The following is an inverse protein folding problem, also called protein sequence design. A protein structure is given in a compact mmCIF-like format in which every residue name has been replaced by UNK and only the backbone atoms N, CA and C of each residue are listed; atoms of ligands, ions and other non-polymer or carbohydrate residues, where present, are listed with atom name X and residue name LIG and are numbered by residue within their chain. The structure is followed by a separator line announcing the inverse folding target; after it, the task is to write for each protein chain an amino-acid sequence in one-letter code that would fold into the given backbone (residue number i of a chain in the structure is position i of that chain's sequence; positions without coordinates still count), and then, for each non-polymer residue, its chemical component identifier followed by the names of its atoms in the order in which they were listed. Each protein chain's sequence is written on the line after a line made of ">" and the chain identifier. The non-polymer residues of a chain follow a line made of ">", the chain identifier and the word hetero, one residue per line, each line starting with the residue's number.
data_IF_418772101028
#
_entry.id   IF_418772101028
#
_cell.length_a   1.000
_cell.length_b   1.000
_cell.length_c   1.000
_cell.angle_alpha   90.00
_cell.angle_beta   90.00
_cell.angle_gamma   90.00
#
_symmetry.space_group_name_H-M   'P 1'
#
loop_
_entity.id
_entity.type
_entity.pdbx_description
1 polymer ?
#
# COMPACT_ATOMS: atom_id res chain seq x y z
N UNK A 1 -10.76 5.13 -31.41
CA UNK A 1 -11.41 3.88 -31.91
C UNK A 1 -11.38 2.79 -30.91
N UNK A 2 -12.81 2.15 -30.54
CA UNK A 2 -12.51 1.20 -30.40
C UNK A 2 -13.06 0.03 -30.87
N UNK A 3 -12.92 -1.47 -30.82
CA UNK A 3 -12.44 -2.32 -31.60
C UNK A 3 -12.67 -3.72 -30.71
N UNK A 4 -14.15 -4.29 -30.80
CA UNK A 4 -14.36 -5.39 -30.09
C UNK A 4 -13.56 -6.67 -30.83
N UNK A 5 -12.54 -7.21 -30.29
CA UNK A 5 -12.10 -8.60 -31.19
C UNK A 5 -12.31 -9.83 -30.23
N UNK A 6 -12.90 -10.67 -31.20
CA UNK A 6 -13.48 -12.20 -30.75
C UNK A 6 -12.55 -13.19 -31.32
N UNK A 7 -11.91 -13.86 -30.76
CA UNK A 7 -11.18 -15.29 -31.43
C UNK A 7 -11.42 -16.39 -30.83
N UNK A 8 -11.67 -17.39 -31.68
CA UNK A 8 -11.58 -18.40 -31.15
C UNK A 8 -10.30 -19.82 -32.13
N UNK A 9 -9.79 -20.47 -31.73
CA UNK A 9 -9.25 -20.92 -32.08
C UNK A 9 -7.71 -21.80 -31.89
N UNK A 10 -7.18 -22.81 -32.29
CA UNK A 10 -6.23 -23.54 -32.18
C UNK A 10 -4.98 -23.59 -32.46
N UNK A 11 -3.97 -22.29 -32.42
CA UNK A 11 -2.99 -22.30 -32.84
C UNK A 11 -1.43 -23.39 -32.13
N UNK A 12 -0.65 -23.53 -32.75
CA UNK A 12 0.26 -24.00 -32.19
C UNK A 12 1.75 -23.12 -31.70
N UNK A 13 1.00 -23.00 -30.42
CA UNK A 13 1.78 -22.18 -29.18
C UNK A 13 2.71 -23.05 -28.46
N UNK A 14 4.30 -23.19 -28.72
CA UNK A 14 4.97 -24.06 -27.74
C UNK A 14 5.80 -22.73 -26.67
N UNK A 15 5.39 -22.93 -25.13
CA UNK A 15 6.12 -22.30 -24.07
C UNK A 15 7.52 -22.62 -23.90
N UNK A 16 8.81 -22.48 -24.21
CA UNK A 16 9.68 -23.13 -23.27
C UNK A 16 10.13 -22.52 -22.02
N UNK A 17 9.11 -23.38 -20.88
CA UNK A 17 9.95 -22.96 -19.30
C UNK A 17 11.19 -23.08 -18.69
N UNK A 18 11.88 -22.76 -18.66
CA UNK A 18 13.51 -22.57 -17.65
C UNK A 18 13.31 -22.51 -16.33
N UNK A 19 13.13 -23.76 -15.37
CA UNK A 19 13.21 -24.34 -14.04
C UNK A 19 14.55 -23.42 -13.15
N UNK A 20 13.99 -23.20 -12.21
CA UNK A 20 15.74 -22.58 -11.23
C UNK A 20 16.63 -23.51 -11.13
N UNK A 21 16.00 -24.77 -11.71
CA UNK A 21 17.10 -25.93 -11.52
C UNK A 21 17.84 -25.61 -13.38
N UNK A 22 17.52 -24.81 -14.20
CA UNK A 22 17.97 -24.96 -15.38
C UNK A 22 17.23 -26.41 -16.71
N UNK A 23 16.24 -26.50 -15.98
CA UNK A 23 15.19 -27.57 -16.62
C UNK A 23 14.69 -26.76 -17.36
N UNK A 24 14.58 -27.48 -18.78
CA UNK A 24 13.48 -26.67 -19.57
C UNK A 24 12.24 -28.13 -20.33
N UNK A 25 11.00 -27.30 -19.69
CA UNK A 25 10.08 -27.88 -20.25
C UNK A 25 9.10 -27.43 -20.96
N UNK A 26 8.48 -28.21 -22.46
CA UNK A 26 7.79 -27.49 -23.43
C UNK A 26 6.69 -27.43 -22.98
N UNK A 27 5.67 -26.40 -22.94
CA UNK A 27 4.33 -26.38 -22.61
C UNK A 27 3.70 -25.94 -24.40
N UNK A 28 2.70 -26.73 -24.39
CA UNK A 28 1.89 -26.44 -25.46
C UNK A 28 0.73 -25.86 -24.83
N UNK A 29 0.25 -24.32 -25.60
CA UNK A 29 -0.82 -23.89 -25.29
C UNK A 29 -1.87 -23.91 -26.40
N UNK A 30 -3.02 -24.10 -25.94
CA UNK A 30 -4.29 -24.99 -26.80
C UNK A 30 -5.27 -24.26 -26.75
N UNK A 31 -6.39 -24.61 -27.83
CA UNK A 31 -7.45 -23.88 -27.55
C UNK A 31 -8.04 -22.64 -26.98
N UNK A 32 -7.18 -21.83 -27.90
CA UNK A 32 -7.54 -20.32 -27.45
C UNK A 32 -8.72 -19.74 -27.54
N UNK A 33 -9.39 -19.02 -26.84
CA UNK A 33 -10.50 -18.28 -26.78
C UNK A 33 -10.53 -16.60 -26.45
N UNK A 34 -10.45 -15.97 -26.91
CA UNK A 34 -10.64 -14.83 -26.82
C UNK A 34 -12.05 -13.64 -27.08
N UNK A 35 -11.79 -13.16 -26.07
CA UNK A 35 -12.97 -11.67 -26.15
C UNK A 35 -12.24 -10.33 -25.61
N UNK A 36 -12.47 -9.48 -26.23
CA UNK A 36 -11.74 -8.34 -25.51
C UNK A 36 -11.87 -7.13 -26.34
N UNK A 37 -11.92 -5.77 -25.59
CA UNK A 37 -12.53 -4.35 -26.56
C UNK A 37 -11.15 -4.04 -26.56
N UNK A 38 -10.78 -3.43 -27.47
CA UNK A 38 -8.99 -3.03 -27.24
C UNK A 38 -9.46 -1.45 -28.17
N UNK A 39 -8.60 -0.57 -27.13
CA UNK A 39 -8.71 1.19 -28.00
C UNK A 39 -7.58 1.25 -28.70
N UNK A 40 -7.72 1.56 -29.85
CA UNK A 40 -6.77 1.86 -31.20
C UNK A 40 -6.46 3.10 -31.29
N UNK A 41 -5.13 4.11 -31.61
CA UNK A 41 -5.40 4.77 -31.47
C UNK A 41 -4.23 5.17 -32.85
N UNK A 42 -4.40 6.05 -33.88
CA UNK A 42 -3.99 6.34 -34.95
C UNK A 42 -2.81 8.04 -34.89
N UNK A 43 -2.01 8.24 -34.71
CA UNK A 43 -1.22 9.53 -34.35
C UNK A 43 0.28 9.23 -35.00
N UNK A 44 0.99 10.51 -35.17
CA UNK A 44 0.09 11.76 -35.60
C UNK A 44 -0.93 11.32 -37.12
N UNK A 45 -1.85 12.37 -37.38
CA UNK A 45 -2.55 12.24 -38.77
C UNK A 45 -1.62 12.97 -40.05
N UNK A 46 -1.47 12.73 -40.86
CA UNK A 46 -0.78 12.81 -41.74
C UNK A 46 -1.43 12.76 -43.23
N UNK A 47 -0.28 14.26 -44.02
CA UNK A 47 -1.58 13.84 -45.78
C UNK A 47 -0.48 13.33 -46.84
N UNK A 48 0.74 12.21 -46.11
CA UNK A 48 0.78 10.79 -46.90
C UNK A 48 0.26 9.70 -46.72
N UNK A 49 0.16 8.52 -47.32
CA UNK A 49 -0.36 7.46 -47.08
C UNK A 49 0.04 6.55 -46.19
N UNK A 50 -0.71 6.05 -45.51
CA UNK A 50 -1.91 5.78 -44.93
C UNK A 50 -2.89 6.79 -44.00
N UNK A 51 -2.35 7.89 -43.88
CA UNK A 51 -2.56 8.98 -43.25
C UNK A 51 -2.29 8.81 -42.16
N UNK A 52 -1.77 8.38 -41.57
CA UNK A 52 -1.03 8.21 -40.07
C UNK A 52 0.57 7.60 -39.57
N UNK A 53 0.75 8.04 -39.20
CA UNK A 53 2.39 7.57 -38.60
C UNK A 53 2.46 6.56 -37.93
N UNK A 54 1.73 6.73 -36.81
CA UNK A 54 2.01 5.35 -36.24
C UNK A 54 0.71 4.83 -35.97
N UNK A 55 0.55 3.50 -34.76
CA UNK A 55 -0.71 2.94 -34.66
C UNK A 55 -0.15 2.24 -33.09
N UNK A 56 -1.64 3.13 -32.19
CA UNK A 56 -0.70 2.63 -30.71
C UNK A 56 -2.39 1.81 -30.20
N UNK A 57 -1.78 0.83 -29.67
CA UNK A 57 -3.05 0.00 -29.13
C UNK A 57 -3.15 -0.65 -27.49
N UNK A 58 -4.23 -1.04 -27.29
CA UNK A 58 -3.88 -1.71 -25.80
C UNK A 58 -5.29 -2.01 -25.65
N UNK A 59 -5.58 -2.82 -24.42
CA UNK A 59 -6.96 -3.76 -24.05
C UNK A 59 -7.64 -3.00 -23.22
N UNK A 60 -8.39 -2.21 -23.40
CA UNK A 60 -9.20 -1.85 -22.36
C UNK A 60 -10.44 -1.97 -21.77
N UNK A 61 -10.72 -3.38 -22.51
CA UNK A 61 -11.50 -4.76 -21.53
C UNK A 61 -11.11 -5.80 -21.67
N UNK A 62 -10.84 -6.85 -20.58
CA UNK A 62 -10.98 -7.94 -21.47
C UNK A 62 -12.27 -9.13 -20.63
N UNK A 63 -12.85 -9.51 -21.60
CA UNK A 63 -14.00 -10.00 -21.46
C UNK A 63 -13.87 -11.80 -21.09
N UNK A 64 -13.06 -12.16 -21.69
CA UNK A 64 -12.93 -14.17 -21.69
C UNK A 64 -11.40 -14.22 -22.38
N UNK A 65 -10.14 -14.77 -21.56
CA UNK A 65 -9.51 -15.09 -22.17
C UNK A 65 -9.31 -16.88 -21.02
N UNK A 66 -9.15 -17.37 -22.47
CA UNK A 66 -9.30 -19.11 -21.82
C UNK A 66 -8.19 -20.14 -22.93
N UNK A 67 -7.43 -20.90 -22.27
CA UNK A 67 -6.54 -21.59 -22.93
C UNK A 67 -6.35 -22.73 -22.34
N UNK A 68 -6.02 -24.08 -23.20
CA UNK A 68 -5.51 -25.11 -22.38
C UNK A 68 -3.70 -25.17 -22.28
N UNK A 69 -3.47 -25.62 -21.17
CA UNK A 69 -2.10 -25.89 -20.95
C UNK A 69 -1.45 -27.21 -20.92
N UNK A 70 -1.03 -27.84 -22.12
CA UNK A 70 -0.40 -29.44 -22.43
C UNK A 70 1.38 -29.32 -22.17
N UNK A 71 1.49 -30.23 -21.35
CA UNK A 71 3.23 -30.28 -21.05
C UNK A 71 3.53 -31.59 -22.04
N UNK A 72 4.59 -31.22 -23.10
CA UNK A 72 4.93 -32.15 -23.82
C UNK A 72 6.24 -33.28 -23.61
N UNK A 73 5.55 -34.14 -23.63
CA UNK A 73 6.45 -35.07 -23.51
C UNK A 73 6.14 -36.47 -22.16
N UNK A 74 7.14 -37.27 -21.58
CA UNK A 74 6.59 -38.25 -20.16
C UNK A 74 6.66 -37.37 -18.87
N UNK A 75 6.87 -35.97 -18.49
CA UNK A 75 7.17 -35.71 -17.67
C UNK A 75 5.93 -35.43 -16.53
N UNK A 76 5.56 -36.30 -15.81
CA UNK A 76 4.81 -36.00 -14.82
C UNK A 76 4.51 -35.06 -14.32
N UNK A 77 3.11 -33.83 -14.25
CA UNK A 77 3.01 -32.93 -13.66
C UNK A 77 2.51 -33.09 -12.49
N UNK A 78 3.41 -32.37 -11.62
CA UNK A 78 3.14 -31.67 -10.59
C UNK A 78 1.72 -31.08 -9.72
N UNK A 79 1.07 -31.45 -8.85
CA UNK A 79 -0.73 -31.05 -8.99
C UNK A 79 -0.20 -29.32 -8.72
N UNK A 80 -1.16 -28.93 -9.36
CA UNK A 80 -1.24 -27.17 -8.82
C UNK A 80 -0.24 -26.38 -10.10
N UNK A 81 1.04 -26.91 -10.69
CA UNK A 81 2.18 -26.17 -11.36
C UNK A 81 1.41 -25.69 -12.56
N UNK A 82 0.53 -26.45 -13.47
CA UNK A 82 -0.21 -26.06 -14.39
C UNK A 82 -1.48 -24.59 -14.12
N UNK A 83 -1.67 -24.74 -13.09
CA UNK A 83 -2.94 -23.55 -12.80
C UNK A 83 -2.04 -22.67 -12.24
N UNK A 84 -0.72 -22.96 -11.29
CA UNK A 84 -0.04 -21.11 -11.28
C UNK A 84 0.78 -20.58 -12.44
N UNK A 85 1.40 -21.44 -13.98
CA UNK A 85 1.75 -21.03 -15.12
C UNK A 85 0.16 -20.07 -15.32
N UNK A 86 -0.71 -20.96 -15.19
CA UNK A 86 -1.83 -20.48 -16.42
C UNK A 86 -2.06 -19.12 -16.01
N UNK A 87 -2.17 -18.85 -14.52
CA UNK A 87 -2.15 -17.16 -13.99
C UNK A 87 -1.28 -16.78 -14.16
N UNK A 88 0.03 -17.19 -14.21
CA UNK A 88 1.41 -16.91 -13.99
C UNK A 88 1.35 -15.68 -16.24
N UNK A 89 0.91 -16.49 -17.09
CA UNK A 89 0.71 -16.12 -18.19
C UNK A 89 -0.99 -15.08 -18.62
N UNK A 90 -1.75 -15.26 -17.60
CA UNK A 90 -2.96 -13.88 -17.92
C UNK A 90 -2.48 -13.17 -17.45
N UNK A 91 -2.08 -13.22 -15.84
CA UNK A 91 -1.18 -11.67 -15.71
C UNK A 91 -0.56 -11.34 -16.27
N UNK A 92 0.46 -12.01 -16.82
CA UNK A 92 1.67 -11.46 -17.91
C UNK A 92 1.19 -10.82 -18.74
N UNK A 93 0.19 -11.24 -19.73
CA UNK A 93 -0.84 -10.73 -21.09
C UNK A 93 -1.57 -8.93 -20.28
N UNK A 94 -2.05 -9.47 -19.30
CA UNK A 94 -2.91 -8.48 -18.95
C UNK A 94 -1.91 -7.03 -18.60
N UNK A 95 -0.59 -7.43 -17.97
CA UNK A 95 0.05 -6.08 -17.13
C UNK A 95 1.24 -5.81 -18.59
N UNK A 96 0.90 -5.96 -19.72
CA UNK A 96 1.37 -5.97 -21.14
C UNK A 96 0.64 -4.78 -21.77
N UNK A 97 -0.50 -5.54 -21.92
CA UNK A 97 -1.37 -4.97 -23.35
C UNK A 97 -2.43 -3.92 -22.39
N UNK A 98 -2.85 -4.18 -20.97
CA UNK A 98 -4.11 -3.55 -20.44
C UNK A 98 -3.81 -2.05 -20.80
N UNK A 99 -4.97 -1.42 -20.55
CA UNK A 99 -4.64 0.19 -20.59
C UNK A 99 -4.25 0.35 -19.15
N UNK A 100 -3.15 1.17 -18.82
CA UNK A 100 -2.92 2.47 -19.52
C UNK A 100 -1.51 1.73 -20.64
N UNK A 101 -1.40 0.85 -20.51
CA UNK A 101 -0.32 0.14 -21.00
C UNK A 101 -0.55 0.30 -22.56
N UNK A 102 0.29 0.22 -23.57
CA UNK A 102 -0.20 0.44 -25.18
C UNK A 102 1.42 -0.07 -26.02
N UNK A 103 0.88 -0.31 -26.54
CA UNK A 103 1.94 -0.82 -28.13
C UNK A 103 1.82 -0.02 -29.14
N UNK A 104 3.06 0.59 -29.76
CA UNK A 104 3.24 0.89 -30.53
C UNK A 104 3.97 0.27 -31.55
N UNK A 105 3.14 0.59 -32.99
CA UNK A 105 3.25 0.30 -34.35
C UNK A 105 3.99 1.44 -35.13
N UNK A 106 4.86 1.83 -35.39
CA UNK A 106 5.47 2.83 -36.38
C UNK A 106 4.94 2.52 -37.94
N UNK A 107 4.15 3.24 -38.75
CA UNK A 107 4.05 2.68 -39.87
C UNK A 107 4.90 3.65 -40.56
N UNK A 108 4.66 4.92 -40.80
CA UNK A 108 5.95 5.88 -41.12
C UNK A 108 6.94 6.01 -40.40
N UNK A 109 8.72 6.19 -40.81
CA UNK A 109 9.57 6.58 -40.37
C UNK A 109 9.16 8.35 -39.26
N UNK A 110 9.69 8.29 -38.37
CA UNK A 110 9.33 9.61 -37.66
C UNK A 110 9.86 9.28 -35.85
N UNK A 111 9.66 10.14 -34.92
CA UNK A 111 9.72 9.64 -33.67
C UNK A 111 8.20 10.28 -33.12
N UNK A 112 7.75 9.03 -32.23
CA UNK A 112 6.19 8.38 -31.99
C UNK A 112 6.65 8.34 -30.19
N UNK A 113 7.40 9.28 -29.45
CA UNK A 113 8.01 9.33 -28.36
C UNK A 113 6.60 9.85 -27.28
N UNK A 114 5.82 10.85 -28.24
CA UNK A 114 4.75 11.23 -27.74
C UNK A 114 3.22 10.37 -27.59
N UNK A 115 3.60 8.77 -27.91
CA UNK A 115 2.36 8.07 -27.99
C UNK A 115 2.72 7.18 -26.71
N UNK A 116 4.04 7.16 -26.41
CA UNK A 116 4.92 6.38 -25.64
C UNK A 116 3.68 6.41 -23.64
N UNK A 117 4.10 5.51 -23.03
CA UNK A 117 3.39 5.90 -21.99
C UNK A 117 4.36 6.63 -20.75
N UNK A 118 3.19 7.84 -20.19
CA UNK A 118 4.49 8.57 -19.13
C UNK A 118 3.49 8.85 -18.07
N UNK A 119 4.17 8.59 -16.92
CA UNK A 119 3.68 9.32 -15.63
C UNK A 119 3.00 10.46 -15.77
N UNK A 120 1.82 10.16 -15.36
CA UNK A 120 0.84 11.37 -14.64
C UNK A 120 0.74 11.82 -13.58
N UNK A 121 0.99 11.33 -12.44
CA UNK A 121 1.51 11.60 -10.83
C UNK A 121 1.96 10.60 -10.10
N UNK A 122 1.78 10.87 -8.98
CA UNK A 122 2.90 10.00 -8.07
C UNK A 122 1.51 9.35 -6.81
N UNK A 123 1.97 8.05 -6.98
CA UNK A 123 1.17 7.68 -5.05
C UNK A 123 2.28 7.16 -4.40
N UNK A 124 2.12 7.82 -3.34
CA UNK A 124 2.74 7.53 -2.07
C UNK A 124 1.85 6.10 -1.30
N UNK A 125 2.44 4.80 -0.85
CA UNK A 125 1.75 4.04 0.07
C UNK A 125 2.55 3.95 1.06
N UNK A 126 1.67 3.83 2.29
CA UNK A 126 2.21 3.84 3.87
C UNK A 126 1.73 1.93 3.85
N UNK A 127 2.79 1.08 4.02
CA UNK A 127 1.73 0.09 4.64
C UNK A 127 2.52 -0.01 6.18
N UNK A 128 1.06 -0.13 6.81
CA UNK A 128 1.13 0.56 8.16
C UNK A 128 1.32 -0.73 9.35
N UNK A 129 0.26 -1.56 9.40
CA UNK A 129 -0.22 -2.95 9.72
C UNK A 129 -0.83 -3.91 9.32
N UNK A 130 -0.34 -4.94 9.68
CA UNK A 130 -1.67 -6.26 9.70
C UNK A 130 -2.64 -6.31 10.98
N UNK A 131 -3.77 -6.89 10.84
CA UNK A 131 -4.65 -7.43 12.04
C UNK A 131 -5.32 -8.73 11.58
N UNK A 132 -4.94 -9.47 12.59
CA UNK A 132 -5.65 -10.78 12.67
C UNK A 132 -5.12 -11.85 11.10
N UNK A 133 -4.00 -11.58 11.17
CA UNK A 133 -3.63 -12.53 9.74
C UNK A 133 -3.86 -14.17 10.09
N UNK A 134 -4.19 -15.01 8.59
CA UNK A 134 -4.46 -15.95 8.76
C UNK A 134 -3.43 -16.70 9.13
N UNK A 135 -2.84 -17.60 10.59
CA UNK A 135 -1.64 -18.57 10.56
C UNK A 135 -1.88 -19.60 9.41
N UNK A 136 -0.44 -19.59 8.81
CA UNK A 136 -0.24 -20.74 7.64
C UNK A 136 0.62 -21.60 8.43
N UNK A 137 1.47 -21.78 9.24
CA UNK A 137 2.45 -22.57 10.89
C UNK A 137 1.92 -23.47 10.90
N UNK A 138 2.15 -24.45 11.03
CA UNK A 138 1.84 -25.74 12.26
C UNK A 138 2.23 -25.50 13.77
N UNK A 139 3.41 -24.90 13.55
CA UNK A 139 4.00 -24.98 15.05
C UNK A 139 4.41 -23.51 15.05
N UNK A 140 4.19 -22.11 15.87
CA UNK A 140 4.26 -20.71 15.65
C UNK A 140 3.28 -20.36 14.66
N UNK A 141 3.70 -18.88 14.74
CA UNK A 141 2.64 -17.86 13.54
C UNK A 141 3.55 -17.87 12.23
N UNK A 142 3.07 -17.52 11.60
CA UNK A 142 3.35 -16.65 10.22
C UNK A 142 4.51 -16.04 10.59
N UNK A 143 5.50 -15.66 9.03
CA UNK A 143 6.65 -14.49 9.16
C UNK A 143 6.05 -13.91 8.12
N UNK A 144 5.06 -12.82 8.39
CA UNK A 144 4.43 -12.25 7.11
C UNK A 144 5.00 -11.19 6.91
N UNK A 145 4.85 -11.10 5.37
CA UNK A 145 5.44 -9.83 4.52
C UNK A 145 4.37 -9.91 3.25
N UNK A 146 4.58 -8.38 2.53
CA UNK A 146 3.88 -8.07 1.65
C UNK A 146 4.60 -8.09 0.33
N UNK A 147 3.75 -7.81 -0.54
CA UNK A 147 4.14 -7.54 -2.20
C UNK A 147 3.23 -5.95 -2.10
N UNK A 148 3.58 -5.25 -2.81
CA UNK A 148 2.84 -4.08 -3.60
C UNK A 148 3.35 -3.45 -4.67
N UNK A 149 2.01 -3.16 -5.43
CA UNK A 149 2.29 -2.87 -6.68
C UNK A 149 0.77 -2.32 -7.28
N UNK A 150 1.36 -1.30 -8.66
CA UNK A 150 0.00 -0.83 -9.15
C UNK A 150 -0.06 -1.64 -10.65
N UNK A 151 -1.55 -2.14 -10.82
CA UNK A 151 -1.79 -3.13 -11.79
C UNK A 151 -2.37 -1.83 -13.11
N UNK A 152 -2.14 -2.15 -14.22
CA UNK A 152 -1.53 -3.04 -14.47
C UNK A 152 0.11 -3.58 -14.74
N UNK A 153 1.00 -2.63 -14.09
CA UNK A 153 2.30 -2.23 -14.49
C UNK A 153 2.86 -3.25 -12.70
N UNK A 154 2.77 -4.63 -13.04
CA UNK A 154 3.10 -5.84 -11.74
C UNK A 154 4.96 -5.53 -11.70
N UNK A 155 5.56 -5.10 -12.70
CA UNK A 155 6.81 -5.05 -13.25
C UNK A 155 7.52 -4.77 -11.99
N UNK A 156 6.85 -3.41 -11.26
CA UNK A 156 6.78 -2.50 -10.26
C UNK A 156 6.94 -3.12 -8.71
N UNK A 157 6.85 -3.87 -8.50
CA UNK A 157 6.45 -4.52 -7.27
C UNK A 157 7.67 -4.02 -6.31
N UNK A 158 7.09 -3.81 -5.30
CA UNK A 158 7.59 -3.45 -4.11
C UNK A 158 7.21 -4.22 -3.05
N UNK A 159 8.55 -4.71 -1.99
CA UNK A 159 8.26 -5.72 -1.12
C UNK A 159 9.04 -5.27 0.29
N UNK A 160 8.27 -5.58 0.78
CA UNK A 160 8.07 -5.33 2.59
C UNK A 160 8.89 -5.92 3.34
N UNK A 161 9.64 -5.43 4.44
CA UNK A 161 10.31 -6.79 5.26
C UNK A 161 9.66 -7.70 5.68
N UNK A 162 10.36 -9.06 6.08
CA UNK A 162 9.64 -9.88 6.97
C UNK A 162 9.08 -9.73 8.82
N UNK A 163 8.12 -9.38 9.20
CA UNK A 163 7.92 -9.18 10.67
C UNK A 163 7.80 -11.01 11.12
N UNK A 164 8.96 -11.55 11.64
CA UNK A 164 8.55 -12.62 12.44
C UNK A 164 7.46 -13.19 13.49
N UNK A 165 6.53 -14.03 13.23
CA UNK A 165 6.00 -14.84 14.06
C UNK A 165 4.82 -14.12 15.06
N UNK A 166 4.52 -13.00 13.94
CA UNK A 166 2.85 -12.39 14.19
C UNK A 166 1.92 -12.50 13.40
N UNK A 167 0.68 -12.52 13.95
CA UNK A 167 -0.40 -12.37 12.84
C UNK A 167 -1.09 -11.13 12.73
N UNK A 168 -0.11 -10.23 13.55
CA UNK A 168 -0.85 -8.58 13.67
C UNK A 168 0.76 -8.13 13.36
N UNK A 169 1.17 -8.01 12.46
CA UNK A 169 2.40 -7.43 11.75
C UNK A 169 2.24 -5.53 11.80
N UNK A 170 3.56 -5.16 11.97
CA UNK A 170 3.74 -3.74 12.25
C UNK A 170 4.75 -3.98 10.99
N UNK A 171 4.30 -3.37 10.19
CA UNK A 171 5.53 -2.59 8.72
C UNK A 171 5.94 -1.39 8.63
N UNK A 172 5.31 -0.69 8.77
CA UNK A 172 5.46 1.09 8.79
C UNK A 172 6.47 1.16 7.74
N UNK A 173 5.84 0.96 6.72
CA UNK A 173 7.20 0.91 5.45
C UNK A 173 6.61 1.82 4.42
N UNK A 174 6.98 2.80 3.53
CA UNK A 174 6.64 3.38 2.59
C UNK A 174 7.34 3.56 1.21
N UNK A 175 6.47 3.40 0.14
CA UNK A 175 6.41 2.73 -1.46
C UNK A 175 6.40 4.11 -2.18
N UNK A 176 6.55 4.34 -3.23
CA UNK A 176 6.45 5.14 -3.98
C UNK A 176 5.90 4.75 -5.60
N UNK A 177 5.05 5.06 -6.49
CA UNK A 177 4.65 4.19 -7.36
C UNK A 177 4.20 5.58 -8.27
N UNK A 178 4.67 5.65 -9.58
CA UNK A 178 4.53 6.52 -10.73
C UNK A 178 2.79 5.47 -11.15
N UNK A 179 2.28 6.88 -11.81
CA UNK A 179 0.77 6.45 -11.73
C UNK A 179 0.88 7.02 -13.43
N UNK A 180 0.68 6.01 -14.06
CA UNK A 180 0.13 6.85 -15.64
C UNK A 180 -1.70 7.31 -16.13
N UNK A 181 -2.24 6.68 -15.40
CA UNK A 181 -3.83 6.17 -15.74
C UNK A 181 -4.26 6.24 -14.31
N UNK A 182 -4.90 7.23 -13.24
CA UNK A 182 -5.48 7.09 -12.03
C UNK A 182 -6.97 6.43 -12.51
N UNK A 183 -7.16 6.81 -13.30
CA UNK A 183 -8.84 5.96 -13.69
C UNK A 183 -8.82 5.04 -13.78
N UNK A 184 -8.34 4.09 -14.36
CA UNK A 184 -8.04 2.44 -14.68
C UNK A 184 -6.85 2.20 -13.64
N UNK A 185 -6.31 2.46 -13.25
CA UNK A 185 -4.98 1.83 -12.35
C UNK A 185 -5.80 1.49 -11.09
N UNK A 186 -5.49 0.84 -10.29
CA UNK A 186 -5.28 0.41 -9.07
C UNK A 186 -4.23 -0.30 -8.22
N UNK A 187 -4.24 -0.07 -6.78
CA UNK A 187 -3.35 -0.51 -6.21
C UNK A 187 -3.48 -1.86 -5.53
N UNK A 188 -2.27 -2.76 -5.78
CA UNK A 188 -2.97 -4.59 -4.94
C UNK A 188 -1.83 -4.35 -3.91
N UNK A 189 -2.15 -5.11 -3.01
CA UNK A 189 -1.67 -5.48 -2.09
C UNK A 189 -1.66 -6.96 -1.93
N UNK A 190 -0.31 -7.95 -1.72
CA UNK A 190 -0.43 -9.70 -1.58
C UNK A 190 0.17 -9.41 -0.17
N UNK A 191 -0.68 -10.63 0.48
CA UNK A 191 0.20 -11.01 1.44
C UNK A 191 1.25 -12.07 1.76
N UNK A 192 2.23 -12.88 2.00
CA UNK A 192 2.71 -13.87 2.38
C UNK A 192 2.82 -14.15 3.46
N UNK A 193 3.07 -15.32 3.90
CA UNK A 193 3.88 -16.14 4.56
C UNK A 193 5.50 -16.36 4.35
N UNK A 194 6.51 -16.05 4.88
CA UNK A 194 7.73 -16.32 4.68
C UNK A 194 7.97 -17.86 5.05
N UNK A 195 8.08 -18.66 4.05
CA UNK A 195 8.70 -20.46 4.05
C UNK A 195 10.33 -20.40 4.50
N UNK A 196 11.11 -19.16 4.52
CA UNK A 196 12.69 -19.48 4.17
C UNK A 196 12.61 -19.90 3.15
N UNK A 197 13.20 -21.60 2.78
CA UNK A 197 13.80 -22.11 1.78
C UNK A 197 12.79 -22.18 0.94
N UNK A 198 11.57 -22.23 1.27
CA UNK A 198 10.34 -22.90 1.16
C UNK A 198 9.84 -21.96 -0.11
N UNK A 199 8.65 -21.93 -0.92
CA UNK A 199 8.03 -21.03 -1.60
C UNK A 199 7.28 -20.55 -0.80
N UNK A 200 7.06 -19.12 -0.24
CA UNK A 200 6.23 -18.69 0.47
C UNK A 200 4.76 -18.52 0.01
N UNK A 201 3.57 -19.21 1.14
CA UNK A 201 2.89 -19.25 1.05
C UNK A 201 2.00 -18.44 1.55
N UNK A 202 0.86 -18.04 0.09
CA UNK A 202 0.06 -17.16 0.37
C UNK A 202 -1.46 -16.77 1.63
N UNK A 203 -1.47 -15.98 1.88
CA UNK A 203 -2.00 -15.21 2.89
C UNK A 203 -3.40 -14.92 2.92
N UNK A 204 -3.57 -13.91 1.75
CA UNK A 204 -4.26 -12.98 0.78
C UNK A 204 -3.97 -11.85 0.08
N UNK A 205 -4.93 -11.26 -0.48
CA UNK A 205 -4.79 -9.97 -1.15
C UNK A 205 -5.98 -8.99 -1.03
N UNK A 206 -5.46 -7.88 -1.22
CA UNK A 206 -6.69 -6.70 -1.20
C UNK A 206 -6.47 -5.28 -2.09
N UNK A 207 -7.48 -4.92 -2.93
CA UNK A 207 -7.16 -3.77 -3.96
C UNK A 207 -7.75 -2.46 -3.74
N UNK A 208 -7.16 -1.34 -4.06
CA UNK A 208 -7.88 0.07 -3.73
C UNK A 208 -7.78 0.34 -5.21
N UNK A 209 -8.67 1.07 -5.86
CA UNK A 209 -8.78 1.52 -7.27
C UNK A 209 -8.29 3.24 -7.04
N UNK A 210 -7.35 3.85 -7.62
CA UNK A 210 -7.01 5.19 -7.67
C UNK A 210 -7.31 6.11 -8.04
N UNK A 211 -8.87 5.97 -8.90
CA UNK A 211 -9.89 6.55 -8.97
C UNK A 211 -10.83 7.19 -8.10
N UNK A 212 -10.91 6.05 -6.40
CA UNK A 212 -11.06 6.50 -5.38
C UNK A 212 -10.44 7.29 -4.33
N UNK A 213 -9.08 7.67 -4.72
CA UNK A 213 -8.64 8.61 -4.02
C UNK A 213 -8.93 9.79 -4.50
N UNK A 214 -8.71 11.00 -3.59
CA UNK A 214 -9.00 12.33 -3.52
C UNK A 214 -7.19 13.19 -3.83
N UNK A 215 -7.26 13.55 -5.02
CA UNK A 215 -5.83 14.26 -5.08
C UNK A 215 -5.66 15.28 -3.87
N UNK A 216 -4.37 15.12 -3.55
CA UNK A 216 -3.35 15.84 -2.73
C UNK A 216 -3.62 15.52 -1.01
N UNK A 217 -4.96 14.42 -0.91
CA UNK A 217 -5.19 14.01 0.44
C UNK A 217 -4.59 12.85 0.60
N UNK A 218 -4.29 12.48 1.75
CA UNK A 218 -4.39 11.44 2.57
C UNK A 218 -5.52 10.70 3.31
N UNK A 219 -5.74 9.31 2.31
CA UNK A 219 -6.70 8.40 2.90
C UNK A 219 -6.28 6.97 3.58
N UNK A 220 -6.56 7.08 4.91
CA UNK A 220 -6.44 6.21 5.36
C UNK A 220 -7.94 5.25 5.55
N UNK A 221 -7.09 3.33 5.27
CA UNK A 221 -8.27 2.47 5.06
C UNK A 221 -7.76 1.51 5.71
N UNK A 222 -8.50 0.51 6.71
CA UNK A 222 -8.67 -0.72 6.77
C UNK A 222 -9.07 -1.59 5.57
N UNK A 223 -8.30 -2.31 4.72
CA UNK A 223 -8.62 -3.84 4.01
C UNK A 223 -8.74 -5.02 4.15
N UNK A 224 -9.71 -5.46 4.18
CA UNK A 224 -9.88 -6.91 4.38
C UNK A 224 -9.21 -7.83 3.45
N UNK A 225 -8.57 -8.71 3.80
CA UNK A 225 -7.98 -9.61 2.43
C UNK A 225 -8.46 -11.14 2.41
N UNK A 226 -8.83 -11.18 0.79
CA UNK A 226 -9.39 -12.13 0.36
C UNK A 226 -8.79 -13.27 -0.75
N UNK A 227 -9.03 -14.50 -1.15
CA UNK A 227 -8.05 -15.54 -1.51
C UNK A 227 -8.04 -15.28 -2.98
N UNK A 228 -8.33 -13.97 -3.86
CA UNK A 228 -8.94 -13.56 -5.35
C UNK A 228 -9.99 -12.48 -5.37
N UNK A 229 -9.91 -11.56 -5.96
CA UNK A 229 -10.09 -10.37 -6.09
C UNK A 229 -11.39 -10.81 -7.33
N UNK A 230 -11.43 -11.61 -7.71
CA UNK A 230 -12.20 -11.53 -9.02
C UNK A 230 -13.43 -12.57 -7.80
N UNK A 231 -13.31 -13.17 -7.40
CA UNK A 231 -14.36 -13.40 -6.00
C UNK A 231 -15.24 -13.07 -5.13
N UNK A 232 -16.60 -12.77 -5.62
CA UNK A 232 -17.38 -11.73 -4.85
C UNK A 232 -17.92 -12.25 -3.82
N UNK A 233 -17.17 -13.46 -3.05
CA UNK A 233 -17.26 -13.73 -1.58
C UNK A 233 -16.52 -14.71 -1.48
N UNK A 234 -15.24 -14.08 -0.40
CA UNK A 234 -14.53 -15.11 0.45
C UNK A 234 -15.24 -15.55 2.13
N UNK A 235 -15.12 -16.42 2.18
CA UNK A 235 -15.99 -17.13 3.48
C UNK A 235 -15.14 -16.92 4.45
N UNK A 236 -13.70 -17.12 4.17
CA UNK A 236 -12.57 -17.18 5.17
C UNK A 236 -12.17 -15.88 5.50
N UNK A 237 -12.02 -15.52 6.97
CA UNK A 237 -11.09 -14.51 7.71
C UNK A 237 -9.90 -14.41 7.13
N UNK A 238 -9.40 -13.71 6.56
CA UNK A 238 -7.97 -13.67 6.01
C UNK A 238 -7.06 -12.79 7.31
N UNK A 239 -7.37 -11.67 8.02
CA UNK A 239 -7.06 -10.80 8.13
C UNK A 239 -7.48 -9.52 7.71
N UNK A 240 -6.89 -8.10 8.24
CA UNK A 240 -6.76 -6.82 7.40
C UNK A 240 -5.53 -6.70 7.41
N UNK A 241 -5.27 -5.49 6.16
CA UNK A 241 -3.95 -4.55 6.48
C UNK A 241 -4.94 -2.83 6.43
N UNK A 242 -3.86 -2.56 7.25
CA UNK A 242 -4.06 -0.53 7.63
C UNK A 242 -3.06 -0.03 6.59
N UNK A 243 -3.59 0.91 5.22
CA UNK A 243 -2.93 1.55 4.70
C UNK A 243 -3.24 3.22 4.50
N UNK A 244 -2.16 3.68 4.37
CA UNK A 244 -2.09 5.84 4.00
C UNK A 244 -1.85 5.64 2.83
N UNK A 245 -2.70 6.34 1.34
CA UNK A 245 -2.50 6.43 0.38
C UNK A 245 -2.52 8.02 0.29
N UNK A 246 -1.32 8.73 -0.66
CA UNK A 246 -1.43 10.17 -0.89
C UNK A 246 -1.38 9.65 -2.89
N UNK A 247 -2.59 10.46 -3.27
CA UNK A 247 -2.16 10.67 -4.80
C UNK A 247 -2.06 11.75 -5.18
N UNK A 248 -0.75 12.14 -5.86
CA UNK A 248 -0.31 13.46 -6.56
C UNK A 248 0.11 13.89 -7.68
N UNK A 249 -1.16 14.09 -8.47
CA UNK A 249 -0.79 14.52 -9.32
C UNK A 249 0.21 15.55 -10.17
N UNK A 250 1.09 14.98 -11.42
CA UNK A 250 2.23 15.76 -11.62
C UNK A 250 1.36 17.43 -12.80
N UNK A 251 1.95 18.41 -12.51
CA UNK A 251 1.45 19.63 -12.95
C UNK A 251 0.72 20.58 -12.07
N UNK A 252 0.46 20.28 -10.74
CA UNK A 252 -0.69 21.20 -9.99
C UNK A 252 0.69 21.63 -9.19
N UNK A 253 0.82 22.60 -9.20
CA UNK A 253 2.07 23.65 -8.71
C UNK A 253 1.73 23.35 -6.92
N UNK A 254 2.73 23.22 -6.06
CA UNK A 254 2.42 22.68 -4.79
C UNK A 254 1.31 22.02 -4.36
N UNK A 255 1.31 20.85 -4.81
CA UNK A 255 0.31 20.13 -4.02
C UNK A 255 0.78 20.24 -2.25
N UNK A 256 1.81 20.10 -2.13
CA UNK A 256 2.10 20.11 -0.71
C UNK A 256 1.86 21.76 -0.09
N UNK A 257 1.91 22.62 -0.48
CA UNK A 257 1.54 23.50 -0.14
C UNK A 257 -0.07 23.95 0.19
N UNK A 258 -0.68 23.25 -1.16
CA UNK A 258 -2.52 23.38 -0.72
C UNK A 258 -3.08 22.14 0.25
N UNK A 259 -1.88 20.97 0.48
CA UNK A 259 -2.44 20.12 1.80
C UNK A 259 -1.91 21.36 3.07
N UNK A 260 -1.35 22.24 2.78
CA UNK A 260 -1.22 23.14 4.13
C UNK A 260 -2.37 24.29 3.59
N UNK A 261 -3.47 24.15 4.67
CA UNK A 261 -4.06 25.31 4.22
C UNK A 261 -3.83 26.56 4.20
N UNK A 262 -3.54 28.09 3.65
CA UNK A 262 -2.62 28.75 3.57
C UNK A 262 -3.04 29.87 4.87
N UNK A 263 -4.65 29.63 5.11
CA UNK A 263 -5.52 30.55 5.74
C UNK A 263 -5.14 29.93 7.16
N UNK A 264 -4.35 28.77 7.49
CA UNK A 264 -4.35 28.11 9.05
C UNK A 264 -2.72 28.69 9.23
N UNK A 265 -1.42 28.56 8.48
CA UNK A 265 -0.37 29.43 8.55
C UNK A 265 -0.33 30.62 7.97
N UNK A 266 0.17 31.65 8.59
CA UNK A 266 0.51 32.50 8.82
C UNK A 266 2.02 32.77 7.44
N UNK A 267 1.95 33.30 5.89
CA UNK A 267 2.36 32.64 5.01
C UNK A 267 4.25 33.92 5.76
N UNK A 268 3.92 34.28 6.63
CA UNK A 268 4.96 34.84 7.16
C UNK A 268 5.94 33.93 8.11
N UNK A 269 5.21 32.90 8.27
CA UNK A 269 5.96 32.08 9.11
C UNK A 269 6.27 30.48 8.25
N UNK A 270 5.92 30.40 6.83
CA UNK A 270 6.48 29.84 6.07
C UNK A 270 7.43 30.20 4.71
N UNK A 271 7.40 31.81 4.74
CA UNK A 271 8.53 32.26 4.15
C UNK A 271 9.91 32.72 5.03
N UNK A 272 9.61 32.53 6.44
CA UNK A 272 11.01 32.26 7.05
C UNK A 272 11.36 30.97 7.33
N UNK A 273 10.68 30.07 7.02
CA UNK A 273 11.07 28.58 6.82
C UNK A 273 11.94 27.87 5.33
N UNK A 274 11.49 29.05 4.39
CA UNK A 274 11.76 28.39 2.96
C UNK A 274 12.42 29.34 2.40
N UNK A 275 13.20 30.58 2.80
CA UNK A 275 14.38 31.21 2.58
C UNK A 275 15.36 30.91 2.36
N UNK A 276 16.07 30.14 1.27
CA UNK A 276 17.60 29.84 1.08
C UNK A 276 17.60 30.95 -0.38
N UNK A 277 18.37 31.69 0.16
CA UNK A 277 19.68 31.98 -1.11
C UNK A 277 20.29 30.58 -1.21
N UNK A 278 19.54 30.09 -2.41
CA UNK A 278 20.51 29.16 -3.46
C UNK A 278 19.80 28.22 -4.29
N UNK A 279 19.53 28.65 -5.08
CA UNK A 279 19.10 27.70 -6.57
C UNK A 279 19.06 25.88 -6.36
N UNK A 280 17.31 26.04 -6.17
CA UNK A 280 17.15 24.35 -6.26
C UNK A 280 16.64 24.14 -7.58
N UNK A 281 17.79 23.85 -8.16
CA UNK A 281 17.55 22.94 -9.53
C UNK A 281 18.03 21.77 -8.95
N UNK A 282 17.01 20.50 -8.95
CA UNK A 282 17.82 19.06 -8.49
C UNK A 282 17.35 18.39 -7.14
N UNK A 283 16.15 18.20 -7.03
CA UNK A 283 15.56 17.54 -5.71
C UNK A 283 14.17 17.65 -6.02
N UNK A 284 13.85 16.23 -6.94
CA UNK A 284 13.00 15.32 -7.76
C UNK A 284 13.05 13.95 -6.77
N UNK A 285 13.06 14.31 -5.58
CA UNK A 285 13.59 13.10 -4.90
C UNK A 285 13.65 12.97 -3.80
N UNK A 286 14.38 14.25 -2.90
CA UNK A 286 14.52 14.28 -1.51
C UNK A 286 13.44 14.30 -0.76
N UNK A 287 13.45 13.41 0.20
CA UNK A 287 12.53 13.44 1.46
C UNK A 287 12.17 14.62 1.91
N UNK A 288 11.15 15.13 1.99
CA UNK A 288 10.83 16.87 2.81
C UNK A 288 10.88 15.88 4.22
N UNK A 289 12.09 16.60 4.63
CA UNK A 289 11.94 16.10 6.47
C UNK A 289 11.21 17.03 6.86
N UNK A 290 10.15 16.83 7.67
CA UNK A 290 9.27 17.27 8.38
C UNK A 290 10.03 17.53 9.77
N UNK A 291 10.67 18.82 10.28
CA UNK A 291 11.62 18.50 11.73
C UNK A 291 10.10 19.29 12.38
N UNK A 292 9.96 19.36 14.06
CA UNK A 292 9.10 19.43 14.36
C UNK A 292 8.98 19.23 16.05
N UNK A 293 8.48 19.75 16.45
CA UNK A 293 7.81 19.50 18.08
C UNK A 293 6.46 18.88 17.70
N UNK A 294 6.37 17.46 18.50
CA UNK A 294 5.20 16.90 18.63
C UNK A 294 4.24 16.53 20.24
N UNK A 295 3.15 17.39 20.66
CA UNK A 295 2.79 17.66 22.01
C UNK A 295 1.95 16.32 21.99
N UNK A 296 1.96 15.25 22.94
CA UNK A 296 1.01 14.51 23.11
C UNK A 296 0.70 14.61 24.00
N UNK A 297 -1.27 14.79 24.38
CA UNK A 297 -1.19 14.99 25.47
C UNK A 297 -2.69 13.07 25.56
N UNK A 298 -2.35 12.66 26.89
CA UNK A 298 -3.02 11.22 27.17
C UNK A 298 -4.08 11.62 28.04
N UNK A 299 -5.32 11.89 27.15
CA UNK A 299 -6.17 12.61 28.69
C UNK A 299 -6.91 11.83 29.33
N UNK A 300 -7.40 10.74 28.50
CA UNK A 300 -8.15 9.29 29.55
C UNK A 300 -8.23 8.55 28.69
N UNK A 301 -9.27 7.57 29.33
CA UNK A 301 -9.53 5.80 28.35
C UNK A 301 -11.26 5.96 29.16
N UNK A 302 -11.84 5.15 28.28
CA UNK A 302 -13.07 4.89 28.65
C UNK A 302 -13.43 3.09 28.30
N UNK A 303 -14.13 2.81 29.30
CA UNK A 303 -14.53 1.22 28.83
C UNK A 303 -13.39 0.29 28.85
N UNK A 304 -12.40 -0.07 29.29
CA UNK A 304 -11.24 -0.44 29.65
C UNK A 304 -11.32 -2.22 30.01
N UNK A 305 -11.09 -3.49 29.46
CA UNK A 305 -11.54 -4.43 29.71
C UNK A 305 -10.77 -4.42 31.29
N UNK A 306 -11.85 -5.51 32.13
CA UNK A 306 -11.16 -5.57 33.16
C UNK A 306 -10.69 -7.28 33.41
N UNK A 307 -9.55 -7.11 33.31
CA UNK A 307 -8.35 -8.43 33.49
C UNK A 307 -8.10 -9.26 34.69
N UNK A 308 -8.78 -8.64 35.64
CA UNK A 308 -8.42 -9.13 36.99
C UNK A 308 -9.84 -10.06 37.56
N UNK A 309 -9.52 -10.79 39.07
CA UNK A 309 -10.67 -11.06 39.46
C UNK A 309 -11.72 -10.09 40.51
N UNK A 310 -11.32 -8.60 40.44
CA UNK A 310 -11.74 -7.40 41.09
C UNK A 310 -12.36 -6.60 40.31
N UNK A 311 -12.58 -6.98 39.26
CA UNK A 311 -13.45 -6.30 37.94
C UNK A 311 -12.74 -4.72 38.03
N UNK A 312 -11.30 -4.58 38.15
CA UNK A 312 -10.53 -3.37 38.31
C UNK A 312 -9.30 -3.60 37.47
N UNK A 313 -8.53 -2.36 36.89
CA UNK A 313 -7.57 -2.74 36.67
C UNK A 313 -6.61 -1.02 36.76
N UNK A 314 -5.21 -1.44 37.04
CA UNK A 314 -4.70 -0.13 37.26
C UNK A 314 -3.94 0.48 36.07
N UNK A 315 -4.30 1.02 34.92
CA UNK A 315 -3.64 1.55 33.80
C UNK A 315 -2.91 2.37 33.66
N UNK A 316 -1.60 2.14 32.63
CA UNK A 316 -1.13 3.45 32.58
C UNK A 316 -1.03 2.89 30.99
N UNK A 317 -0.55 4.01 30.03
CA UNK A 317 -0.37 4.76 28.82
C UNK A 317 1.37 4.56 28.18
N UNK A 318 2.04 3.65 27.40
CA UNK A 318 3.37 3.73 27.28
C UNK A 318 3.09 4.44 25.98
N UNK A 319 3.83 5.53 25.36
CA UNK A 319 3.91 6.19 24.23
C UNK A 319 5.32 5.72 23.85
N UNK A 320 5.15 4.96 22.26
CA UNK A 320 6.81 4.95 21.38
C UNK A 320 6.45 5.84 20.21
N UNK A 321 7.42 6.46 19.65
CA UNK A 321 7.81 6.91 18.76
C UNK A 321 8.52 5.72 18.05
N UNK A 322 8.40 4.76 16.77
CA UNK A 322 9.16 3.59 16.64
C UNK A 322 10.29 3.85 15.85
N UNK A 323 10.26 4.77 15.17
CA UNK A 323 11.54 5.22 14.14
C UNK A 323 12.60 5.74 15.10
N UNK A 324 12.12 6.65 15.76
CA UNK A 324 13.12 7.37 17.36
C UNK A 324 13.83 6.61 18.39
N UNK A 325 12.80 5.54 18.82
CA UNK A 325 12.82 4.53 19.66
C UNK A 325 12.95 5.08 20.95
N UNK A 326 12.21 6.20 21.05
CA UNK A 326 11.52 6.83 22.33
C UNK A 326 10.55 6.74 22.64
N UNK A 327 10.18 6.78 24.00
CA UNK A 327 9.43 6.45 25.07
C UNK A 327 9.51 6.66 26.20
N UNK A 328 7.92 7.09 26.57
CA UNK A 328 7.36 8.24 27.68
C UNK A 328 6.33 7.13 28.02
N UNK A 329 5.93 7.44 29.42
CA UNK A 329 4.28 7.19 30.09
C UNK A 329 3.96 7.33 31.01
N UNK A 330 2.45 6.96 30.77
CA UNK A 330 1.57 7.94 31.70
C UNK A 330 2.02 7.66 33.44
N UNK A 331 1.50 8.24 34.30
CA UNK A 331 1.13 7.85 35.70
C UNK A 331 0.08 6.79 35.73
N UNK A 332 0.32 5.43 36.51
CA UNK A 332 -0.48 4.26 36.53
C UNK A 332 -2.12 5.00 37.45
N UNK A 333 -3.07 4.68 37.25
CA UNK A 333 -4.53 4.95 37.04
C UNK A 333 -4.61 3.94 37.95
N UNK A 334 -4.51 4.32 39.10
CA UNK A 334 -5.59 3.09 40.12
C UNK A 334 -7.02 2.52 40.18
N UNK A 335 -7.19 1.51 40.13
CA UNK A 335 -8.22 0.97 40.21
C UNK A 335 -9.36 1.04 39.57
N UNK A 336 -9.33 1.80 38.21
CA UNK A 336 -10.16 2.28 37.47
C UNK A 336 -10.52 1.39 36.19
N UNK A 337 -11.48 1.33 35.25
CA UNK A 337 -11.42 0.95 33.82
C UNK A 337 -11.68 2.28 33.21
N UNK A 338 -12.29 3.50 33.46
CA UNK A 338 -12.36 4.98 33.37
C UNK A 338 -11.27 5.90 33.46
N UNK A 339 -9.92 5.52 33.11
CA UNK A 339 -8.50 6.39 33.86
C UNK A 339 -8.44 7.85 33.05
N UNK A 340 -8.09 8.51 34.08
CA UNK A 340 -8.00 9.99 33.53
C UNK A 340 -6.75 10.52 33.89
N UNK A 341 -5.92 10.67 32.86
CA UNK A 341 -3.89 10.96 33.34
C UNK A 341 -4.36 12.73 33.06
N UNK A 342 -4.20 12.98 31.99
CA UNK A 342 -4.41 14.34 31.72
C UNK A 342 -2.92 14.89 31.50
N UNK A 343 -1.92 14.48 30.80
CA UNK A 343 -0.63 14.46 31.06
C UNK A 343 -0.16 14.70 29.36
N UNK A 344 0.66 15.49 29.66
CA UNK A 344 1.45 16.10 28.14
C UNK A 344 2.66 15.70 27.92
N UNK A 345 3.41 14.70 26.70
CA UNK A 345 4.87 14.67 26.58
C UNK A 345 4.95 15.56 25.45
N UNK A 346 6.24 15.85 25.26
CA UNK A 346 6.65 16.42 24.43
C UNK A 346 8.06 15.81 23.78
N UNK A 347 8.08 15.67 22.43
CA UNK A 347 9.00 14.87 21.58
C UNK A 347 9.25 15.74 20.27
N UNK A 348 10.84 15.74 20.14
CA UNK A 348 11.32 16.55 19.38
C UNK A 348 11.56 15.26 18.21
N UNK A 349 10.87 15.87 17.05
CA UNK A 349 11.21 15.06 15.59
C UNK A 349 11.54 15.26 15.07
N UNK A 350 12.55 14.31 13.85
CA UNK A 350 13.89 14.73 12.82
C UNK A 350 13.08 14.71 11.27
N UNK A 351 11.85 13.67 11.91
CA UNK A 351 11.59 13.18 10.10
C UNK A 351 10.35 12.62 10.86
N UNK A 352 9.29 13.32 10.78
CA UNK A 352 8.10 12.70 11.21
C UNK A 352 6.60 12.32 10.02
N UNK A 353 7.10 12.40 8.87
CA UNK A 353 6.78 11.58 7.72
C UNK A 353 6.76 10.28 8.19
N UNK A 354 8.46 9.72 8.07
CA UNK A 354 8.23 8.31 8.70
C UNK A 354 8.95 7.42 9.47
N UNK A 355 7.98 8.40 10.57
CA UNK A 355 7.60 7.55 12.36
C UNK A 355 6.71 7.63 12.44
N UNK A 356 6.28 6.59 13.26
CA UNK A 356 5.08 5.85 13.56
C UNK A 356 4.82 6.14 15.30
N UNK A 357 3.77 6.67 15.62
CA UNK A 357 3.50 7.26 17.11
C UNK A 357 2.40 5.43 17.48
N UNK A 358 2.91 4.80 18.74
CA UNK A 358 2.41 4.21 19.51
C UNK A 358 1.87 3.98 20.77
N UNK A 359 0.55 3.78 21.01
CA UNK A 359 0.20 4.04 22.36
C UNK A 359 -0.30 2.79 22.90
N UNK A 360 0.58 1.96 23.58
CA UNK A 360 0.17 1.05 24.46
C UNK A 360 -0.46 1.30 25.75
N UNK A 361 -1.39 0.45 25.38
CA UNK A 361 -2.47 0.39 27.05
C UNK A 361 -2.08 -0.54 28.11
N UNK A 362 -1.56 -0.47 28.78
CA UNK A 362 -1.01 -2.09 29.98
C UNK A 362 -1.91 -1.62 31.41
N UNK A 363 -1.78 -2.63 32.04
CA UNK A 363 -1.88 -3.01 33.08
C UNK A 363 -0.58 -3.06 34.05
N UNK A 364 -0.84 -2.43 34.86
CA UNK A 364 0.28 -2.79 36.45
C UNK A 364 -0.13 -3.19 37.06
N UNK A 365 1.18 -5.21 37.39
CA UNK A 365 0.73 -5.70 38.33
C UNK A 365 2.04 -5.87 39.29
N UNK A 366 2.67 -6.21 40.31
CA UNK A 366 3.31 -6.03 41.01
C UNK A 366 4.45 -7.03 40.15
N UNK A 367 3.94 -7.93 39.70
CA UNK A 367 4.77 -9.15 39.11
C UNK A 367 5.25 -9.15 38.06
N UNK A 368 3.77 -8.73 36.96
CA UNK A 368 3.99 -8.66 35.57
C UNK A 368 3.51 -7.80 35.45
N UNK A 369 3.35 -6.51 34.21
CA UNK A 369 2.68 -6.01 33.56
C UNK A 369 1.86 -6.76 32.18
N UNK A 370 0.45 -6.63 32.27
CA UNK A 370 0.07 -7.12 31.18
C UNK A 370 -0.48 -6.07 30.04
N UNK A 371 -0.50 -6.46 28.69
CA UNK A 371 -0.85 -5.08 27.97
C UNK A 371 -2.21 -5.56 27.50
N UNK A 372 -3.05 -4.62 27.85
CA UNK A 372 -4.55 -4.75 27.35
C UNK A 372 -4.48 -4.55 25.66
N UNK A 373 -3.72 -3.61 25.36
CA UNK A 373 -3.90 -3.60 23.11
C UNK A 373 -3.33 -2.01 23.08
N UNK A 374 -3.25 -1.64 22.29
CA UNK A 374 -2.84 -0.74 21.39
C UNK A 374 -3.33 0.07 20.48
N UNK A 375 -2.93 1.56 20.19
CA UNK A 375 -3.46 2.28 18.89
C UNK A 375 -2.56 2.49 18.06
N UNK A 376 -2.43 2.76 16.93
CA UNK A 376 -1.52 3.27 15.99
C UNK A 376 -1.78 4.09 15.01
N UNK A 377 -0.75 5.24 15.16
CA UNK A 377 -1.23 6.44 14.16
C UNK A 377 0.36 6.69 13.69
N UNK A 378 0.11 7.71 12.28
CA UNK A 378 1.00 8.04 11.75
C UNK A 378 1.45 9.66 12.06
N UNK A 379 2.42 10.34 11.89
CA UNK A 379 2.74 11.71 11.84
C UNK A 379 1.81 12.26 10.97
N UNK A 380 2.03 11.41 9.56
CA UNK A 380 1.34 12.33 8.67
C UNK A 380 0.24 13.22 8.32
N UNK A 381 -0.71 12.40 9.60
CA UNK A 381 -2.08 13.17 9.93
C UNK A 381 -1.66 14.07 10.63
N UNK A 382 -1.23 14.27 11.48
CA UNK A 382 -0.52 15.01 12.42
C UNK A 382 -0.26 16.07 11.90
N UNK A 383 0.55 16.32 10.99
CA UNK A 383 1.17 17.12 10.52
C UNK A 383 0.72 17.71 9.67
N UNK A 384 -0.42 16.95 8.82
CA UNK A 384 -1.01 18.05 7.77
C UNK A 384 -2.21 18.43 8.44
N UNK A 385 -2.98 18.15 9.39
CA UNK A 385 -3.97 18.75 10.54
C UNK A 385 -3.47 19.71 11.75
N UNK A 386 -2.27 19.90 11.75
CA UNK A 386 -1.78 20.22 13.09
C UNK A 386 -2.04 19.93 14.10
N UNK A 387 -3.54 19.81 14.61
CA UNK A 387 -3.66 18.98 15.84
C UNK A 387 -5.07 17.82 15.68
N UNK A 388 -4.93 16.96 16.28
CA UNK A 388 -6.19 16.21 16.16
C UNK A 388 -6.52 15.87 17.74
N UNK A 389 -7.49 16.14 17.92
CA UNK A 389 -8.32 15.79 18.92
C UNK A 389 -9.62 14.70 18.62
N UNK A 390 -9.35 13.14 19.36
CA UNK A 390 -10.22 12.00 18.67
C UNK A 390 -10.25 10.55 20.02
N UNK A 391 -10.98 10.19 19.85
CA UNK A 391 -11.29 8.84 20.51
C UNK A 391 -10.66 7.98 19.59
N UNK A 392 -9.40 6.91 20.23
CA UNK A 392 -9.16 5.83 19.37
C UNK A 392 -9.79 4.49 19.55
N UNK A 393 -10.23 3.79 19.38
CA UNK A 393 -10.14 2.07 19.30
C UNK A 393 -8.71 1.88 20.11
N UNK A 394 -8.51 0.99 20.97
CA UNK A 394 -7.73 0.02 21.46
C UNK A 394 -7.39 -1.16 20.58
N UNK A 395 -7.06 -1.42 19.90
CA UNK A 395 -6.56 -2.93 18.90
C UNK A 395 -5.90 -3.75 20.24
N UNK A 396 -6.81 -5.02 19.59
CA UNK A 396 -6.27 -6.15 20.80
C UNK A 396 -7.43 -6.33 22.36
N UNK A 397 -7.91 -5.46 22.53
CA UNK A 397 -8.42 -5.44 23.83
C UNK A 397 -10.16 -5.54 23.11
N UNK A 398 -10.96 -6.22 24.46
CA UNK A 398 -11.87 -7.02 23.86
C UNK A 398 -13.48 -5.48 23.70
N UNK A 399 -13.16 -4.20 24.48
CA UNK A 399 -13.62 -3.20 24.90
C UNK A 399 -12.44 -1.85 24.94
N UNK A 400 -12.82 -0.64 24.80
CA UNK A 400 -12.06 0.06 25.53
C UNK A 400 -11.46 1.55 24.36
N UNK A 401 -11.94 2.64 24.86
CA UNK A 401 -11.55 3.70 23.79
C UNK A 401 -10.47 4.53 24.66
N UNK A 402 -9.50 5.43 24.03
CA UNK A 402 -8.40 6.11 24.16
C UNK A 402 -8.44 7.46 24.04
N UNK A 403 -8.62 8.40 24.39
CA UNK A 403 -9.08 9.89 24.15
C UNK A 403 -7.74 10.66 24.30
N UNK A 404 -7.16 11.12 22.68
CA UNK A 404 -6.07 11.57 22.86
C UNK A 404 -6.08 13.41 22.33
N UNK A 405 -5.32 14.06 22.59
CA UNK A 405 -4.90 15.02 21.77
C UNK A 405 -3.49 15.32 21.57
N UNK A 406 -3.18 15.24 19.91
CA UNK A 406 -1.96 15.45 19.31
C UNK A 406 -1.97 16.34 18.87
N UNK A 407 -0.52 17.81 19.11
CA UNK A 407 -0.52 18.84 18.34
C UNK A 407 0.62 18.57 17.75
N UNK A 408 0.86 19.36 16.38
CA UNK A 408 2.23 19.48 15.77
C UNK A 408 2.60 20.87 15.81
N UNK A 409 3.62 21.29 16.20
CA UNK A 409 4.38 22.21 15.85
C UNK A 409 5.39 22.27 14.97
N UNK A 410 5.89 22.62 13.88
CA UNK A 410 6.75 22.73 12.87
C UNK A 410 7.93 23.49 13.49
N UNK A 411 8.88 22.86 13.30
CA UNK A 411 10.45 23.83 13.70
C UNK A 411 11.45 24.25 12.16
N UNK A 412 11.58 25.46 11.86
CA UNK A 412 12.65 25.81 11.02
C UNK A 412 13.49 25.18 11.09
N UNK A 413 14.18 24.81 9.95
CA UNK A 413 15.65 24.11 9.70
C UNK A 413 16.45 25.61 10.00
N UNK A 414 16.95 25.84 11.28
CA UNK A 414 18.26 26.83 11.30
C UNK A 414 19.29 26.03 10.90
N UNK A 415 20.37 26.73 9.64
CA UNK A 415 21.77 26.11 8.82
C UNK A 415 22.58 26.10 10.10
#
# INVERSE_FOLDING_TARGET
>A
MELEVQWDGNPCIVLDITTTLGVSIPIEVKDIAFTGLFRIIFKPLVDEFPCFGAISYSLRKKEKLNFRLKVCGNISTVPGVLDGLKSTILNSIEDSITWPVREIISILPGDYSDLELKPVGMLEVKLIQGKELTNKDLIGKSDPFAEVFIRPRRERIKTSKVINNSLNPVWNESFEFEVEDASTQHLTVMVYDDEGIQASEFIGCAQVHLKDLQPGKVKSLWLKLVKDLQLQRDNKNRGQIHLELLYCPYGTQSIFMECFNPDDFSLTDLEKAIKPETTIQNTIGGSLLFRGVLFVTVICAKDLPATGLFRSCDPYVLIILKKSELKEKTRVAAKTLNPVWDQTFEFVIEDGLHDLLIFEVWEHHVCRNDRIGRCIMTLTRVILEGEIRDWFEIDGATTGTLHLNIKWTPQPIIP
#
